data_IF_948935925045
#
_entry.id   IF_948935925045
#
_cell.length_a   1.000
_cell.length_b   1.000
_cell.length_c   1.000
_cell.angle_alpha   90.00
_cell.angle_beta   90.00
_cell.angle_gamma   90.00
#
_symmetry.space_group_name_H-M   'P 1'
#
loop_
_entity.id
_entity.type
_entity.pdbx_description
1 polymer ?
#
# COMPACT_ATOMS: atom_id res chain seq x y z
N UNK A 1 24.75 -2.07 14.84
CA UNK A 1 23.29 -1.70 15.31
C UNK A 1 24.14 -1.39 17.09
N UNK A 2 24.25 -0.15 17.58
CA UNK A 2 24.13 -0.01 18.81
C UNK A 2 22.78 -0.73 19.76
N UNK A 3 23.95 -0.93 21.27
CA UNK A 3 23.15 -1.31 22.52
C UNK A 3 22.28 -0.35 22.97
N UNK A 4 21.12 -0.77 22.94
CA UNK A 4 20.11 -0.08 23.41
C UNK A 4 20.64 0.12 25.27
N UNK A 5 21.57 0.04 25.68
CA UNK A 5 21.24 -0.68 27.10
C UNK A 5 22.57 0.07 27.56
N UNK A 6 24.00 0.32 26.64
CA UNK A 6 25.02 1.20 26.96
C UNK A 6 25.68 1.65 26.28
N UNK A 7 24.77 1.93 25.04
CA UNK A 7 25.22 2.29 23.37
C UNK A 7 26.90 2.22 22.89
N UNK A 8 27.29 1.02 23.34
CA UNK A 8 28.73 0.48 22.62
C UNK A 8 27.55 -0.22 21.05
N UNK A 9 28.48 0.36 20.03
CA UNK A 9 28.22 0.97 18.66
C UNK A 9 28.09 -0.82 17.93
N UNK A 10 29.00 -1.91 18.67
CA UNK A 10 28.63 -2.92 17.69
C UNK A 10 27.92 -3.87 18.54
N UNK A 11 26.99 -4.73 17.80
CA UNK A 11 26.07 -6.22 19.20
C UNK A 11 26.47 -7.21 18.35
N UNK A 12 26.43 -8.42 18.72
CA UNK A 12 26.75 -9.82 18.26
C UNK A 12 25.21 -10.30 17.61
N UNK A 13 24.80 -11.12 16.72
CA UNK A 13 23.54 -11.77 16.57
C UNK A 13 24.20 -12.56 17.00
N UNK A 14 23.21 -13.44 17.82
CA UNK A 14 23.27 -14.66 18.44
C UNK A 14 22.03 -16.02 18.39
N UNK A 15 21.11 -15.30 17.68
CA UNK A 15 19.70 -16.26 16.91
C UNK A 15 19.51 -15.47 16.07
N UNK A 16 19.06 -16.13 14.66
CA UNK A 16 17.87 -15.64 13.44
C UNK A 16 16.90 -16.22 13.08
N UNK A 17 15.60 -15.82 13.32
CA UNK A 17 14.60 -16.74 12.69
C UNK A 17 13.69 -15.65 12.01
N UNK A 18 13.18 -16.60 11.00
CA UNK A 18 11.88 -15.91 10.03
C UNK A 18 11.15 -16.08 11.03
N UNK A 19 9.92 -14.78 10.76
CA UNK A 19 8.47 -14.99 10.91
C UNK A 19 7.90 -16.34 10.14
N UNK A 20 6.36 -16.96 10.61
CA UNK A 20 5.50 -17.40 10.41
C UNK A 20 5.41 -17.06 8.37
N UNK A 21 5.06 -16.12 8.49
CA UNK A 21 4.97 -15.36 6.97
C UNK A 21 5.95 -14.99 6.22
N UNK A 22 6.98 -15.46 6.78
CA UNK A 22 8.34 -15.03 5.99
C UNK A 22 9.16 -13.47 5.56
N UNK A 23 8.13 -12.74 6.12
CA UNK A 23 8.06 -11.20 6.00
C UNK A 23 9.50 -10.68 6.78
N UNK A 24 9.39 -11.07 7.88
CA UNK A 24 10.64 -10.48 8.51
C UNK A 24 11.50 -11.29 9.53
N UNK A 25 12.86 -11.13 9.41
CA UNK A 25 13.82 -12.23 10.36
C UNK A 25 13.54 -10.97 12.00
N UNK A 26 13.25 -12.01 12.88
CA UNK A 26 13.18 -11.92 14.02
C UNK A 26 14.99 -11.98 14.69
N UNK A 27 15.95 -11.40 15.09
CA UNK A 27 17.52 -11.70 15.27
C UNK A 27 17.44 -11.40 16.77
N UNK A 28 18.01 -11.88 17.47
CA UNK A 28 18.59 -12.38 18.79
C UNK A 28 19.88 -11.89 19.20
N UNK A 29 19.97 -10.55 19.67
CA UNK A 29 21.58 -10.02 19.96
C UNK A 29 22.24 -10.02 21.08
N UNK A 30 23.42 -9.56 21.16
CA UNK A 30 24.13 -9.76 22.20
C UNK A 30 24.74 -8.67 22.98
N UNK A 31 25.37 -8.00 23.48
CA UNK A 31 26.51 -6.73 23.61
C UNK A 31 27.58 -7.48 24.49
N UNK A 32 28.85 -7.00 23.67
CA UNK A 32 29.66 -7.88 24.23
C UNK A 32 30.49 -6.99 25.26
N UNK A 33 29.82 -5.72 25.13
CA UNK A 33 30.37 -5.03 26.34
C UNK A 33 29.37 -5.31 27.45
N UNK A 34 28.22 -4.99 28.18
CA UNK A 34 27.45 -5.36 29.21
C UNK A 34 26.39 -6.76 29.12
N UNK A 35 26.47 -7.57 27.92
CA UNK A 35 26.36 -8.88 28.08
C UNK A 35 24.66 -9.01 28.52
N UNK A 36 24.24 -8.06 28.14
CA UNK A 36 22.44 -8.00 27.97
C UNK A 36 22.13 -8.16 26.48
N UNK A 37 20.99 -8.61 26.21
CA UNK A 37 20.97 -9.41 25.22
C UNK A 37 19.15 -8.49 24.76
N UNK A 38 19.40 -8.61 23.18
CA UNK A 38 17.84 -7.95 23.00
C UNK A 38 17.11 -8.11 21.84
N UNK A 39 16.00 -8.04 21.56
CA UNK A 39 15.47 -8.61 20.08
C UNK A 39 15.19 -7.22 19.19
N UNK A 40 15.68 -7.41 17.72
CA UNK A 40 15.64 -6.57 16.64
C UNK A 40 14.91 -7.69 16.20
N UNK A 41 14.40 -6.39 14.52
CA UNK A 41 13.02 -7.26 13.60
C UNK A 41 13.80 -6.02 12.17
N UNK A 42 14.01 -7.21 11.32
CA UNK A 42 14.24 -6.56 10.03
C UNK A 42 13.04 -6.88 8.94
N UNK A 43 12.51 -5.86 8.78
CA UNK A 43 11.73 -5.96 7.60
C UNK A 43 12.60 -5.65 6.44
N UNK A 44 11.46 -5.96 4.90
CA UNK A 44 11.70 -5.06 3.79
C UNK A 44 10.90 -4.03 3.60
N UNK A 45 11.63 -2.91 3.70
CA UNK A 45 10.83 -1.46 3.50
C UNK A 45 10.64 -1.22 1.47
N UNK A 46 9.96 -1.66 0.94
CA UNK A 46 9.77 -1.52 -0.18
C UNK A 46 8.87 0.36 -0.60
N UNK A 47 10.24 1.02 -0.77
CA UNK A 47 9.70 2.53 -1.45
C UNK A 47 9.11 2.57 -2.81
N UNK A 48 8.18 2.16 -2.61
CA UNK A 48 6.90 2.56 -4.07
C UNK A 48 6.95 3.73 -4.38
N UNK A 49 7.78 4.27 -5.64
CA UNK A 49 7.24 5.72 -6.46
C UNK A 49 6.25 5.55 -7.41
N UNK A 50 5.46 6.62 -7.54
CA UNK A 50 4.93 6.70 -8.22
C UNK A 50 5.73 7.56 -9.33
N UNK A 51 5.06 7.69 -10.82
CA UNK A 51 5.46 8.32 -11.48
C UNK A 51 3.93 9.26 -12.48
N UNK A 52 4.03 10.63 -11.99
CA UNK A 52 2.49 11.02 -12.25
C UNK A 52 2.65 11.41 -14.24
N UNK A 53 1.65 11.52 -14.72
CA UNK A 53 1.41 11.93 -16.04
C UNK A 53 2.56 13.35 -16.02
N UNK A 54 2.86 14.05 -15.66
CA UNK A 54 3.39 15.43 -15.72
C UNK A 54 5.43 14.37 -15.95
N UNK A 55 5.15 13.26 -15.82
CA UNK A 55 7.17 13.19 -15.36
C UNK A 55 7.43 13.29 -14.46
N UNK A 56 6.34 14.09 -12.98
CA UNK A 56 7.03 13.77 -11.72
C UNK A 56 6.74 12.43 -10.91
N UNK A 57 7.82 12.74 -9.96
CA UNK A 57 8.37 11.12 -9.47
C UNK A 57 7.71 11.29 -7.98
N UNK A 58 7.13 10.91 -7.11
CA UNK A 58 6.72 11.08 -5.67
C UNK A 58 6.64 9.63 -5.03
N UNK A 59 6.91 9.30 -4.14
CA UNK A 59 6.23 8.45 -3.24
C UNK A 59 4.95 7.90 -2.85
N UNK A 60 4.31 7.11 -3.12
CA UNK A 60 3.40 6.30 -3.13
C UNK A 60 2.91 6.67 -1.77
N UNK A 61 1.64 6.98 -1.68
CA UNK A 61 1.03 7.40 -0.04
C UNK A 61 -0.50 6.82 0.10
N UNK A 62 -0.65 5.78 0.93
CA UNK A 62 -1.41 4.28 1.15
C UNK A 62 -2.60 5.26 1.57
N UNK A 63 -2.20 6.25 2.32
CA UNK A 63 -3.55 7.16 3.17
C UNK A 63 -4.48 7.90 2.14
N UNK A 64 -3.21 8.08 0.96
CA UNK A 64 -4.28 9.02 -0.09
C UNK A 64 -5.16 7.68 -1.05
N UNK A 65 -4.41 6.56 -1.24
CA UNK A 65 -5.38 5.92 -1.67
C UNK A 65 -6.64 4.77 -1.18
N UNK A 66 -6.53 4.91 0.30
CA UNK A 66 -7.39 4.76 1.25
C UNK A 66 -8.39 5.33 1.15
N UNK A 67 -8.30 7.05 1.01
CA UNK A 67 -9.01 8.37 1.64
C UNK A 67 -9.88 8.42 -0.43
N UNK A 68 -9.07 8.13 -1.19
CA UNK A 68 -9.86 8.24 -2.79
C UNK A 68 -10.91 6.95 -2.69
N UNK A 69 -10.38 6.26 -2.34
CA UNK A 69 -11.14 4.65 -2.69
C UNK A 69 -12.69 4.72 -1.13
N UNK A 70 -12.02 5.28 0.03
CA UNK A 70 -13.33 5.67 0.87
C UNK A 70 -14.48 6.72 0.14
N UNK A 71 -13.79 7.75 0.33
CA UNK A 71 -14.76 8.97 -0.84
C UNK A 71 -15.77 8.32 -2.00
N UNK A 72 -15.19 7.26 -3.28
CA UNK A 72 -16.55 6.71 -3.75
C UNK A 72 -17.03 5.71 -2.96
N UNK A 73 -17.28 5.17 -1.60
CA UNK A 73 -17.68 4.38 -1.19
C UNK A 73 -19.00 5.67 -0.42
N UNK A 74 -18.61 6.45 -0.38
CA UNK A 74 -19.22 7.88 0.24
C UNK A 74 -20.67 7.80 0.32
N UNK A 75 -21.93 7.61 1.20
CA UNK A 75 -22.92 7.29 1.65
C UNK A 75 -23.61 5.77 0.90
N UNK A 76 -22.51 4.91 0.53
CA UNK A 76 -22.77 3.73 0.58
C UNK A 76 -22.25 2.37 1.52
N UNK A 77 -23.28 1.67 1.32
CA UNK A 77 -22.93 0.63 2.92
C UNK A 77 -22.06 -0.42 2.57
N UNK A 78 -20.73 -0.04 3.10
CA UNK A 78 -19.49 -0.64 3.24
C UNK A 78 -19.04 -0.78 4.46
N UNK A 79 -18.44 -1.48 5.23
CA UNK A 79 -18.23 -1.72 6.18
C UNK A 79 -16.56 -1.53 6.58
N UNK A 80 -15.82 -1.25 7.63
CA UNK A 80 -14.31 -0.35 7.65
C UNK A 80 -13.76 -1.76 7.34
N UNK A 81 -13.77 -2.74 7.59
CA UNK A 81 -13.28 -4.05 7.44
C UNK A 81 -13.43 -4.52 6.33
N UNK A 82 -14.17 -4.73 5.63
CA UNK A 82 -14.40 -4.44 3.99
C UNK A 82 -13.98 -3.63 3.03
N UNK A 83 -13.91 -2.43 3.05
CA UNK A 83 -13.22 -1.06 3.00
C UNK A 83 -11.39 -1.40 3.27
N UNK A 84 -11.05 -2.25 4.16
CA UNK A 84 -9.56 -1.89 4.66
C UNK A 84 -9.40 -2.93 4.18
N UNK A 85 -10.34 -4.11 3.53
CA UNK A 85 -9.18 -5.36 2.75
C UNK A 85 -9.46 -5.12 1.08
N UNK A 86 -10.07 -4.49 0.95
CA UNK A 86 -10.29 -3.88 -0.49
C UNK A 86 -9.11 -3.22 -0.72
N UNK A 87 -8.52 -1.86 -0.22
CA UNK A 87 -7.49 -0.99 0.02
C UNK A 87 -6.35 -1.73 -0.54
N UNK A 88 -6.08 -2.60 0.86
CA UNK A 88 -5.06 -3.73 1.13
C UNK A 88 -4.27 -4.90 0.27
N UNK A 89 -5.91 -5.35 -0.77
CA UNK A 89 -5.94 -5.83 -2.01
C UNK A 89 -5.10 -4.87 -2.83
N UNK A 90 -6.11 -4.24 -3.20
CA UNK A 90 -5.35 -3.26 -4.08
C UNK A 90 -3.61 -2.84 -4.39
N UNK A 91 -3.60 -2.43 -3.22
CA UNK A 91 -1.73 -1.65 -2.68
C UNK A 91 -0.83 -3.47 -2.72
N UNK A 92 -1.56 -4.33 -2.48
CA UNK A 92 -0.67 -5.43 -3.09
C UNK A 92 -0.34 -5.64 -4.15
N UNK A 93 -1.40 -5.86 -5.02
CA UNK A 93 -1.55 -5.46 -6.59
C UNK A 93 -0.90 -4.98 -7.09
N UNK A 94 -0.50 -3.64 -6.71
CA UNK A 94 0.07 -2.85 -7.27
C UNK A 94 1.48 -3.18 -6.96
N UNK A 95 2.30 -3.25 -5.76
CA UNK A 95 3.13 -3.50 -5.58
C UNK A 95 3.79 -4.13 -6.04
N UNK A 96 3.29 -5.43 -7.02
CA UNK A 96 3.70 -6.66 -7.56
C UNK A 96 4.19 -6.39 -9.28
N UNK A 97 3.43 -4.69 -9.30
CA UNK A 97 4.36 -4.18 -10.87
C UNK A 97 5.59 -4.03 -10.28
N UNK A 98 6.61 -3.84 -9.42
CA UNK A 98 7.08 -3.31 -9.24
C UNK A 98 7.93 -1.72 -8.38
N UNK A 99 8.80 -1.65 -7.93
CA UNK A 99 9.12 -0.33 -7.29
C UNK A 99 8.81 1.22 -7.89
N UNK A 100 8.81 1.01 -9.35
CA UNK A 100 8.16 2.57 -10.08
C UNK A 100 7.43 2.25 -11.17
N UNK A 101 6.21 2.97 -10.73
CA UNK A 101 5.02 2.24 -11.30
C UNK A 101 4.41 4.01 -11.87
N UNK A 102 3.40 3.65 -13.08
CA UNK A 102 2.89 4.82 -13.55
C UNK A 102 1.82 4.77 -13.31
N UNK A 103 1.20 6.42 -13.15
CA UNK A 103 0.19 7.23 -11.99
C UNK A 103 -1.48 5.75 -12.40
N UNK A 104 -1.43 6.11 -14.03
CA UNK A 104 -2.27 5.23 -15.02
C UNK A 104 -2.46 3.96 -14.55
N UNK A 105 -1.30 3.17 -14.11
CA UNK A 105 -1.58 1.76 -13.62
C UNK A 105 -2.28 1.42 -12.04
N UNK A 106 -1.93 2.52 -11.24
CA UNK A 106 -2.89 2.76 -9.94
C UNK A 106 -3.71 2.79 -10.50
N UNK A 107 -4.73 3.90 -11.43
CA UNK A 107 -5.83 4.17 -11.66
C UNK A 107 -6.32 2.84 -11.74
N UNK A 108 -5.78 2.32 -13.39
CA UNK A 108 -6.37 1.54 -13.62
C UNK A 108 -6.55 -0.23 -13.09
N UNK A 109 -5.86 -0.29 -11.54
CA UNK A 109 -6.33 -1.18 -10.92
C UNK A 109 -7.04 -0.83 -9.94
N UNK A 110 -7.18 0.39 -9.27
CA UNK A 110 -8.23 0.82 -8.51
C UNK A 110 -9.68 0.43 -9.01
N UNK A 111 -10.05 1.28 -10.62
CA UNK A 111 -11.44 0.83 -11.19
C UNK A 111 -11.46 -0.81 -11.47
N UNK A 112 -10.51 -1.32 -11.65
CA UNK A 112 -10.73 -3.05 -11.88
C UNK A 112 -11.46 -3.25 -10.28
N UNK A 113 -11.08 -2.99 -9.44
CA UNK A 113 -11.80 -3.69 -7.84
C UNK A 113 -13.02 -3.44 -7.62
N UNK A 114 -12.72 -2.06 -7.79
CA UNK A 114 -14.64 -0.97 -7.58
C UNK A 114 -15.13 -1.66 -8.58
N UNK A 115 -15.10 -2.20 -9.87
CA UNK A 115 -16.61 -2.70 -10.87
C UNK A 115 -16.57 -3.36 -10.18
N UNK A 116 -15.58 -4.73 -9.84
CA UNK A 116 -16.26 -5.74 -9.57
C UNK A 116 -16.67 -5.97 -7.66
N UNK A 117 -16.93 -5.06 -7.08
CA UNK A 117 -17.51 -4.60 -5.65
C UNK A 117 -18.46 -3.66 -5.60
N UNK A 118 -18.60 -1.92 -5.99
CA UNK A 118 -19.75 -1.76 -6.48
C UNK A 118 -19.42 -0.65 -7.64
N UNK A 119 -20.64 -0.64 -8.45
CA UNK A 119 -20.71 -0.10 -9.77
C UNK A 119 -20.88 1.62 -9.54
N UNK A 120 -21.69 1.96 -8.37
CA UNK A 120 -21.50 3.04 -8.18
C UNK A 120 -20.47 3.70 -7.39
N UNK A 121 -19.65 3.18 -6.98
CA UNK A 121 -18.39 3.84 -6.43
C UNK A 121 -17.30 3.72 -7.51
N UNK A 122 -17.21 2.61 -8.62
CA UNK A 122 -16.70 2.66 -9.95
C UNK A 122 -17.03 3.90 -10.60
N UNK A 123 -18.28 4.64 -10.61
CA UNK A 123 -18.42 5.48 -11.65
C UNK A 123 -17.90 6.54 -11.33
N UNK A 124 -18.25 6.65 -10.24
CA UNK A 124 -17.87 7.87 -8.97
C UNK A 124 -16.29 8.29 -9.07
N UNK A 125 -15.26 6.62 -8.98
CA UNK A 125 -14.17 7.09 -9.10
C UNK A 125 -13.54 7.32 -11.05
N UNK A 126 -14.48 6.86 -12.04
CA UNK A 126 -14.39 6.33 -13.16
C UNK A 126 -14.37 7.98 -13.31
N UNK A 127 -15.30 8.61 -13.18
CA UNK A 127 -15.82 10.12 -13.76
C UNK A 127 -14.64 11.21 -13.09
N UNK A 128 -14.30 11.39 -12.40
CA UNK A 128 -12.39 11.73 -11.76
C UNK A 128 -11.45 11.47 -12.52
N UNK A 129 -11.08 10.12 -12.64
CA UNK A 129 -9.96 9.38 -13.20
C UNK A 129 -9.69 9.64 -14.81
N UNK A 130 -11.18 9.44 -15.51
CA UNK A 130 -11.31 9.88 -16.96
C UNK A 130 -11.82 11.06 -17.29
N UNK A 131 -11.65 11.78 -16.46
CA UNK A 131 -12.20 13.57 -16.40
C UNK A 131 -13.46 13.29 -17.33
N UNK A 132 -14.46 12.80 -17.11
CA UNK A 132 -15.58 12.83 -17.86
C UNK A 132 -16.29 15.00 -17.78
N UNK A 133 -16.71 14.97 -18.95
CA UNK A 133 -17.13 16.22 -18.96
C UNK A 133 -18.56 16.74 -19.26
N UNK A 134 -19.24 15.38 -19.54
CA UNK A 134 -20.53 15.71 -19.56
C UNK A 134 -21.73 14.12 -19.44
N UNK A 135 -22.82 14.41 -19.69
CA UNK A 135 -23.73 13.06 -18.83
C UNK A 135 -23.72 12.04 -20.20
N UNK A 136 -23.18 12.51 -21.17
CA UNK A 136 -22.76 11.17 -21.91
C UNK A 136 -21.73 10.28 -22.04
N UNK A 137 -20.75 10.99 -20.59
CA UNK A 137 -19.43 10.02 -20.72
C UNK A 137 -20.06 8.87 -19.65
N UNK A 138 -21.22 9.23 -18.67
CA UNK A 138 -21.51 8.36 -17.84
C UNK A 138 -22.36 7.14 -18.63
N UNK A 139 -22.93 7.76 -19.41
CA UNK A 139 -24.03 6.95 -20.19
C UNK A 139 -22.84 6.02 -20.85
N UNK A 140 -22.09 6.13 -21.77
CA UNK A 140 -21.04 5.19 -22.33
C UNK A 140 -20.03 4.24 -21.45
N UNK A 141 -19.88 4.83 -20.07
CA UNK A 141 -19.76 4.03 -18.84
C UNK A 141 -20.14 3.03 -18.35
N UNK A 142 -21.64 3.76 -18.08
CA UNK A 142 -22.37 2.80 -17.42
C UNK A 142 -22.88 1.65 -18.78
N UNK A 143 -23.02 1.31 -20.10
CA UNK A 143 -23.27 0.62 -20.65
C UNK A 143 -22.19 -0.70 -21.13
N UNK A 144 -20.84 -0.37 -20.56
CA UNK A 144 -19.53 -1.09 -20.39
C UNK A 144 -19.34 -1.86 -18.95
N UNK A 145 -20.51 -1.67 -18.44
CA UNK A 145 -20.33 -2.49 -16.78
C UNK A 145 -20.89 -3.87 -17.11
#
# INVERSE_FOLDING_TARGET
MVCPYCNKEETNVVDSRKNNEGNSIRRRRECPKCELRFTTYEKAEIGLMIQKRSGDIQEFNYEKLYKGIENAFGGLDINDKKLKTLVDNIHNEIKTQGNKIKSEIVGETVLKYLKETNEVAYLRCASVYKEFSDASDFEKEVAEL
#
